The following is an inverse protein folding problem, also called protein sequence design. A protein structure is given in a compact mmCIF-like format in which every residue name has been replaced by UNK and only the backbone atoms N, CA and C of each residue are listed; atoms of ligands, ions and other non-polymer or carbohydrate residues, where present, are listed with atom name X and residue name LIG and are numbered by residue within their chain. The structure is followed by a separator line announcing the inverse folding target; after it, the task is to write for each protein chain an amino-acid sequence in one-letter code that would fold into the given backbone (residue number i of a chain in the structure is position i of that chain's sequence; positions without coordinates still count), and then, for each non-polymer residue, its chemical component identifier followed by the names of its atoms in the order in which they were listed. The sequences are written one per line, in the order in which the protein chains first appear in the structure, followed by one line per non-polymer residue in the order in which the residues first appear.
data_IF_542973000059
#
_entry.id   IF_542973000059
#
_cell.length_a   1.000
_cell.length_b   1.000
_cell.length_c   1.000
_cell.angle_alpha   90.00
_cell.angle_beta   90.00
_cell.angle_gamma   90.00
#
_symmetry.space_group_name_H-M   'P 1'
#
loop_
_entity.id
_entity.type
_entity.pdbx_description
1 polymer ?
#
# COMPACT_ATOMS: atom_id res chain seq x y z
N UNK A 1 51.77 10.49 3.06
CA UNK A 1 50.25 10.39 3.03
C UNK A 1 49.71 11.20 4.35
N UNK A 2 48.90 12.14 4.51
CA UNK A 2 48.54 12.97 5.21
C UNK A 2 47.94 11.68 6.19
N UNK A 3 47.98 12.07 7.72
CA UNK A 3 47.48 10.89 8.55
C UNK A 3 45.78 11.55 8.71
N UNK A 4 45.61 13.07 8.04
CA UNK A 4 44.55 13.53 8.63
C UNK A 4 43.45 13.53 7.32
N UNK A 5 43.83 13.20 6.07
CA UNK A 5 43.11 12.93 5.19
C UNK A 5 42.64 11.71 4.95
N UNK A 6 43.37 10.59 5.43
CA UNK A 6 42.70 9.10 6.10
C UNK A 6 41.34 9.38 7.20
N UNK A 7 41.61 10.29 8.07
CA UNK A 7 40.74 10.62 9.02
C UNK A 7 39.47 11.34 8.44
N UNK A 8 39.66 12.43 7.78
CA UNK A 8 38.53 13.17 6.73
C UNK A 8 37.48 12.12 6.48
N UNK A 9 38.44 11.35 5.38
CA UNK A 9 37.48 10.32 4.04
C UNK A 9 36.98 9.18 5.09
N UNK A 10 37.66 8.44 6.07
CA UNK A 10 36.55 7.95 7.59
C UNK A 10 35.66 8.78 8.33
N UNK A 11 36.13 9.37 8.24
CA UNK A 11 34.50 10.43 8.40
C UNK A 11 33.27 10.91 7.38
N UNK A 12 33.63 11.04 6.30
CA UNK A 12 32.56 11.49 4.97
C UNK A 12 31.83 9.94 4.97
N UNK A 13 33.24 8.94 4.74
CA UNK A 13 32.43 7.43 4.69
C UNK A 13 31.24 6.74 5.73
N UNK A 14 31.35 7.40 7.07
CA UNK A 14 30.45 6.89 7.81
C UNK A 14 29.24 7.87 8.10
N UNK A 15 29.24 8.98 7.31
CA UNK A 15 28.12 9.82 7.18
C UNK A 15 27.27 9.46 6.05
N UNK A 16 27.86 9.43 4.67
CA UNK A 16 27.12 8.57 3.85
C UNK A 16 26.07 7.75 3.89
N UNK A 17 26.87 6.76 5.13
CA UNK A 17 25.70 4.98 5.05
C UNK A 17 24.65 6.15 6.44
N UNK A 18 25.15 6.68 7.14
CA UNK A 18 23.77 7.01 8.18
C UNK A 18 23.04 8.12 7.24
N UNK A 19 22.80 8.84 6.11
CA UNK A 19 22.11 9.45 5.57
C UNK A 19 20.86 8.33 4.41
N UNK A 20 21.58 7.30 4.14
CA UNK A 20 21.21 6.03 3.29
C UNK A 20 19.80 5.73 4.38
N UNK A 21 20.31 5.50 5.59
CA UNK A 21 19.70 4.28 6.34
C UNK A 21 18.69 5.53 7.37
N UNK A 22 18.64 6.63 7.23
CA UNK A 22 17.59 7.42 7.43
C UNK A 22 16.29 7.69 6.81
N UNK A 23 16.67 7.59 5.36
CA UNK A 23 15.57 7.92 4.24
C UNK A 23 14.69 6.33 3.87
N UNK A 24 15.89 5.07 4.05
CA UNK A 24 14.63 4.17 4.51
C UNK A 24 14.11 3.60 4.85
N UNK A 25 14.35 4.22 6.21
CA UNK A 25 13.23 4.22 7.30
C UNK A 25 12.56 5.07 7.14
N UNK A 26 12.02 6.41 6.70
CA UNK A 26 11.77 7.44 6.30
C UNK A 26 10.62 7.04 5.35
N UNK A 27 10.99 6.32 4.28
CA UNK A 27 10.17 5.76 2.99
C UNK A 27 9.49 4.67 3.76
N UNK A 28 9.57 3.59 4.61
CA UNK A 28 9.10 2.31 5.35
C UNK A 28 8.08 2.74 6.33
N UNK A 29 7.99 3.97 6.93
CA UNK A 29 7.33 4.51 7.91
C UNK A 29 6.31 5.30 6.94
N UNK A 30 6.47 6.21 5.81
CA UNK A 30 5.44 6.60 5.40
C UNK A 30 4.48 5.66 4.51
N UNK A 31 5.05 4.75 4.23
CA UNK A 31 4.18 3.08 3.66
C UNK A 31 3.50 3.02 4.43
N UNK A 32 3.67 2.69 6.04
CA UNK A 32 2.83 2.29 7.04
C UNK A 32 1.81 3.15 7.25
N UNK A 33 1.87 4.28 7.43
CA UNK A 33 0.96 5.32 7.42
C UNK A 33 0.62 5.16 6.43
N UNK A 34 0.80 5.37 5.19
CA UNK A 34 -0.51 4.80 3.99
C UNK A 34 -1.18 3.76 4.15
N UNK A 35 -0.82 2.54 4.66
CA UNK A 35 -1.32 1.09 4.74
C UNK A 35 -2.49 1.40 5.96
N UNK A 36 -1.93 2.25 6.96
CA UNK A 36 -3.17 2.59 7.99
C UNK A 36 -4.35 3.42 7.54
N UNK A 37 -3.92 4.37 6.52
CA UNK A 37 -5.15 5.24 6.47
C UNK A 37 -5.89 4.68 5.15
N UNK A 38 -5.47 4.25 4.22
CA UNK A 38 -5.84 3.57 2.36
C UNK A 38 -7.59 2.90 3.13
N UNK A 39 -7.51 2.09 4.07
CA UNK A 39 -8.53 1.19 3.70
C UNK A 39 -9.54 1.84 4.66
N UNK A 40 -10.08 3.14 5.43
CA UNK A 40 -11.07 3.78 5.05
C UNK A 40 -11.62 4.24 3.58
N UNK A 41 -10.49 3.96 2.53
CA UNK A 41 -11.30 4.66 1.70
C UNK A 41 -11.93 3.27 1.25
N UNK A 42 -11.64 1.81 1.69
CA UNK A 42 -12.58 0.88 1.46
C UNK A 42 -13.58 0.24 2.72
N UNK A 43 -14.10 1.29 3.17
CA UNK A 43 -15.13 1.56 4.50
C UNK A 43 -16.31 2.05 3.43
N UNK A 44 -17.53 2.27 4.73
CA UNK A 44 -18.61 2.96 5.18
C UNK A 44 -19.44 2.77 3.36
N UNK A 45 -19.83 1.50 3.33
CA UNK A 45 -20.00 1.65 2.13
C UNK A 45 -21.61 1.53 2.25
N UNK A 46 -21.97 2.83 1.04
CA UNK A 46 -23.49 3.16 0.70
C UNK A 46 -23.92 2.34 -0.77
N UNK A 47 -25.00 2.78 -1.28
CA UNK A 47 -25.89 2.15 -2.43
C UNK A 47 -26.63 3.17 -3.05
N UNK A 48 -26.31 3.62 -3.90
CA UNK A 48 -27.29 4.53 -5.03
C UNK A 48 -27.59 3.79 -6.66
N UNK A 49 -28.47 3.66 -6.87
CA UNK A 49 -28.82 3.03 -8.27
C UNK A 49 -28.13 2.08 -8.42
N UNK A 50 -27.56 1.30 -7.78
CA UNK A 50 -27.14 -0.18 -7.74
C UNK A 50 -25.71 -0.51 -7.90
N UNK A 51 -25.16 1.01 -7.25
CA UNK A 51 -24.14 1.04 -7.26
C UNK A 51 -23.68 1.42 -5.92
N UNK A 52 -22.49 0.35 -5.29
CA UNK A 52 -21.53 0.83 -4.23
C UNK A 52 -20.04 1.92 -4.34
N UNK A 53 -20.49 2.69 -3.41
CA UNK A 53 -19.67 3.73 -3.27
C UNK A 53 -19.42 4.12 -1.86
N UNK A 54 -18.29 4.58 -0.94
CA UNK A 54 -18.25 5.01 0.26
C UNK A 54 -18.68 6.11 0.27
N UNK A 55 -19.34 6.70 1.53
CA UNK A 55 -20.28 7.54 2.01
C UNK A 55 -19.11 9.00 2.26
N UNK A 56 -18.09 9.01 3.06
CA UNK A 56 -17.57 9.46 2.80
C UNK A 56 -16.36 10.12 1.44
N UNK A 57 -15.68 9.09 0.93
CA UNK A 57 -15.22 9.54 -0.03
C UNK A 57 -15.48 9.04 -1.20
N UNK A 58 -16.49 10.29 -1.74
CA UNK A 58 -16.86 9.33 -3.70
C UNK A 58 -16.45 10.71 -4.23
N UNK A 59 -16.16 11.45 -3.65
CA UNK A 59 -15.70 12.39 -4.84
C UNK A 59 -13.86 12.73 -4.80
N UNK A 60 -13.34 13.75 -6.06
CA UNK A 60 -11.84 13.62 -6.37
C UNK A 60 -11.17 13.98 -5.23
N UNK A 61 -11.93 15.23 -4.96
CA UNK A 61 -11.29 16.22 -3.97
C UNK A 61 -11.15 15.43 -2.62
N UNK A 62 -12.36 15.22 -2.22
CA UNK A 62 -12.45 14.10 -0.86
C UNK A 62 -11.36 12.80 -0.50
N UNK A 63 -11.11 12.32 -2.20
CA UNK A 63 -10.34 11.11 -2.02
C UNK A 63 -8.56 12.06 -2.19
N UNK A 64 -8.82 12.51 -2.56
CA UNK A 64 -7.45 13.53 -2.83
C UNK A 64 -6.85 13.91 -1.46
N UNK A 65 -8.13 15.30 -0.93
CA UNK A 65 -7.73 15.27 0.46
C UNK A 65 -7.01 14.30 1.78
N UNK A 66 -7.59 12.66 1.66
CA UNK A 66 -7.56 11.42 2.31
C UNK A 66 -6.08 11.27 1.84
N UNK A 67 -5.78 11.36 0.71
CA UNK A 67 -4.48 10.81 0.12
C UNK A 67 -3.20 12.16 0.44
N UNK A 68 -2.99 12.73 0.28
CA UNK A 68 -2.37 14.03 -0.31
C UNK A 68 -1.43 14.04 0.52
N UNK A 69 -1.27 13.45 2.11
CA UNK A 69 -0.32 13.16 2.49
C UNK A 69 0.43 12.40 2.59
N UNK A 70 0.02 11.30 1.77
CA UNK A 70 0.89 9.50 1.39
C UNK A 70 0.88 9.74 -0.03
N UNK A 71 0.83 10.07 -1.04
CA UNK A 71 0.88 10.05 -2.15
C UNK A 71 0.83 11.56 -3.18
N UNK A 72 1.28 11.26 -4.53
CA UNK A 72 1.43 12.89 -5.11
C UNK A 72 0.33 12.47 -5.88
N UNK A 73 0.04 13.38 -6.98
CA UNK A 73 -1.34 14.00 -7.54
C UNK A 73 -1.12 13.02 -8.98
N UNK A 74 -0.18 12.09 -9.05
CA UNK A 74 0.06 11.10 -10.53
C UNK A 74 -0.37 9.64 -9.45
N UNK A 75 0.25 9.64 -8.53
CA UNK A 75 -0.18 8.72 -7.46
C UNK A 75 -1.69 8.17 -7.21
N UNK A 76 -2.16 9.33 -6.74
CA UNK A 76 -4.34 9.41 -6.45
C UNK A 76 -4.98 9.14 -7.48
N UNK A 77 -3.84 9.55 -9.38
CA UNK A 77 -4.80 9.18 -9.91
C UNK A 77 -4.54 7.97 -10.61
N UNK A 78 -3.43 7.03 -10.06
CA UNK A 78 -3.34 6.04 -10.13
C UNK A 78 -4.84 4.88 -10.07
N UNK A 79 -4.62 5.37 -8.60
CA UNK A 79 -5.35 5.22 -7.25
C UNK A 79 -6.47 5.06 -8.01
N UNK A 80 -6.99 6.35 -8.14
CA UNK A 80 -8.35 6.21 -8.68
C UNK A 80 -9.31 5.48 -9.93
N UNK A 81 -7.66 5.36 -10.83
CA UNK A 81 -8.18 4.30 -11.95
C UNK A 81 -7.75 3.51 -12.10
N UNK A 82 -7.54 2.74 -10.46
CA UNK A 82 -7.32 1.10 -10.26
C UNK A 82 -8.46 0.12 -9.72
N UNK A 83 -8.85 1.43 -8.68
CA UNK A 83 -9.78 0.86 -7.30
C UNK A 83 -11.61 1.33 -7.61
N UNK A 84 -11.30 2.83 -8.68
CA UNK A 84 -12.59 3.44 -8.72
C UNK A 84 -13.08 3.76 -10.20
N UNK A 85 -14.79 4.01 -10.57
CA UNK A 85 -14.88 4.55 -11.76
C UNK A 85 -15.83 5.76 -11.18
N UNK A 86 -15.52 6.55 -12.38
CA UNK A 86 -16.30 7.86 -12.31
C UNK A 86 -18.13 7.86 -13.19
N UNK A 87 -19.14 7.83 -12.19
CA UNK A 87 -20.06 7.65 -12.35
C UNK A 87 -21.04 8.38 -12.20
N UNK A 88 -21.58 9.98 -12.54
CA UNK A 88 -22.45 10.74 -12.77
C UNK A 88 -21.83 11.71 -11.67
N UNK A 89 -20.60 11.79 -11.77
CA UNK A 89 -19.67 12.81 -10.81
C UNK A 89 -19.39 12.19 -9.61
N UNK A 90 -19.37 11.30 -9.07
CA UNK A 90 -19.00 10.27 -7.57
C UNK A 90 -18.08 9.06 -8.47
N UNK A 91 -17.48 8.80 -7.55
CA UNK A 91 -16.11 7.63 -7.52
C UNK A 91 -16.97 6.73 -6.68
N UNK A 92 -17.34 5.52 -7.84
CA UNK A 92 -18.20 4.35 -7.29
C UNK A 92 -16.81 3.07 -7.36
N UNK A 93 -17.25 2.02 -6.62
CA UNK A 93 -16.01 0.87 -6.56
C UNK A 93 -16.32 0.54 -7.89
N UNK A 94 -14.99 0.14 -8.17
CA UNK A 94 -14.51 -0.49 -9.53
C UNK A 94 -15.50 -2.34 -9.77
N UNK A 95 -15.85 -2.64 -11.14
CA UNK A 95 -16.75 -3.39 -11.20
C UNK A 95 -16.33 -4.68 -10.22
N UNK A 96 -15.18 -5.66 -9.96
CA UNK A 96 -14.90 -6.58 -9.11
C UNK A 96 -15.37 -6.63 -7.74
N UNK A 97 -15.47 -5.38 -7.51
CA UNK A 97 -15.56 -4.97 -6.16
C UNK A 97 -17.17 -5.05 -6.01
N UNK A 98 -17.71 -4.19 -6.97
CA UNK A 98 -19.42 -3.87 -7.11
C UNK A 98 -19.62 -5.52 -7.64
N UNK A 99 -19.14 -6.32 -7.81
CA UNK A 99 -20.02 -7.49 -8.10
C UNK A 99 -19.86 -8.29 -7.04
N UNK A 100 -19.03 -8.54 -5.88
CA UNK A 100 -18.40 -8.90 -4.66
C UNK A 100 -19.56 -7.98 -3.55
N UNK A 101 -20.11 -6.94 -3.54
CA UNK A 101 -20.68 -6.12 -2.60
C UNK A 101 -22.23 -6.32 -3.05
N UNK A 102 -22.81 -6.56 -4.56
CA UNK A 102 -23.80 -6.98 -4.70
C UNK A 102 -24.31 -8.71 -4.83
N UNK A 103 -23.32 -9.39 -4.26
CA UNK A 103 -23.35 -10.33 -3.58
C UNK A 103 -23.43 -11.33 -5.66
N UNK A 104 -22.84 -10.82 -6.58
CA UNK A 104 -22.97 -11.71 -7.32
C UNK A 104 -21.23 -12.18 -8.19
N UNK A 105 -21.77 -13.69 -8.01
CA UNK A 105 -20.09 -14.84 -8.71
C UNK A 105 -19.71 -14.96 -7.42
N UNK A 106 -18.86 -16.19 -7.51
CA UNK A 106 -18.43 -16.67 -6.94
C UNK A 106 -17.22 -16.43 -5.81
N UNK A 107 -16.54 -15.20 -5.88
CA UNK A 107 -15.78 -14.30 -5.73
C UNK A 107 -15.50 -14.57 -4.12
N UNK A 108 -14.81 -14.84 -3.23
CA UNK A 108 -14.54 -14.50 -1.91
C UNK A 108 -13.94 -13.02 -2.11
N UNK A 109 -13.93 -12.34 -0.31
CA UNK A 109 -13.37 -11.25 -0.59
C UNK A 109 -11.53 -11.56 -0.79
N UNK A 110 -10.80 -12.24 -0.24
CA UNK A 110 -9.73 -12.58 -0.78
C UNK A 110 -9.47 -12.39 -1.94
N UNK A 111 -10.16 -13.32 -2.70
CA UNK A 111 -10.29 -12.93 -4.41
C UNK A 111 -10.30 -11.60 -4.79
N UNK A 112 -11.00 -10.98 -4.47
CA UNK A 112 -11.07 -9.34 -5.06
C UNK A 112 -10.03 -8.60 -4.42
N UNK A 113 -9.68 -8.60 -3.27
CA UNK A 113 -8.68 -7.87 -2.58
C UNK A 113 -7.40 -8.33 -2.55
N UNK A 114 -7.10 -9.49 -2.76
CA UNK A 114 -5.21 -10.13 -2.91
C UNK A 114 -4.32 -9.00 -3.97
N UNK A 115 -5.03 -8.49 -4.83
CA UNK A 115 -4.07 -8.11 -5.53
C UNK A 115 -4.07 -6.23 -5.40
N UNK A 116 -4.71 -5.79 -4.18
CA UNK A 116 -4.98 -4.61 -3.75
C UNK A 116 -4.60 -4.16 -2.64
N UNK A 117 -4.30 -2.71 -2.64
CA UNK A 117 -3.85 -1.71 -1.66
C UNK A 117 -4.89 -2.00 -0.39
N UNK A 118 -5.84 -2.91 -0.64
CA UNK A 118 -6.93 -2.75 0.52
C UNK A 118 -6.42 -4.57 1.24
N UNK A 119 -5.39 -5.38 0.45
CA UNK A 119 -4.79 -6.47 1.23
C UNK A 119 -4.36 -6.57 2.78
N UNK A 120 -5.28 -6.81 3.56
CA UNK A 120 -4.03 -6.53 4.74
C UNK A 120 -3.57 -7.65 5.24
N UNK A 121 -2.82 -8.25 4.72
CA UNK A 121 -1.78 -9.08 4.38
C UNK A 121 -0.69 -8.22 4.40
N UNK A 122 -0.70 -6.93 3.35
CA UNK A 122 0.53 -5.92 2.89
C UNK A 122 1.07 -5.19 4.57
N UNK A 123 0.38 -4.94 5.69
CA UNK A 123 0.73 -4.64 6.77
C UNK A 123 1.86 -5.87 7.71
N UNK A 124 1.45 -7.29 7.18
CA UNK A 124 2.21 -8.33 7.45
C UNK A 124 3.46 -8.71 7.10
N UNK A 125 3.91 -8.42 6.14
CA UNK A 125 5.15 -8.16 5.69
C UNK A 125 6.37 -7.57 7.07
N UNK A 126 7.39 -8.44 7.08
CA UNK A 126 8.31 -8.08 7.76
C UNK A 126 9.80 -6.84 7.07
N UNK A 127 10.00 -6.45 7.84
CA UNK A 127 10.51 -5.06 7.13
C UNK A 127 12.40 -5.90 6.50
N UNK A 128 12.39 -7.22 6.80
CA UNK A 128 13.68 -7.89 6.61
C UNK A 128 13.13 -8.49 5.29
N UNK A 129 11.65 -8.37 4.50
CA UNK A 129 11.76 -8.70 3.33
C UNK A 129 11.90 -7.23 2.32
N UNK A 130 11.78 -6.56 2.86
CA UNK A 130 12.24 -4.68 2.17
C UNK A 130 13.40 -4.90 1.14
N UNK A 131 13.45 -5.05 0.30
CA UNK A 131 14.81 -4.65 -0.26
C UNK A 131 14.40 -3.30 -0.92
N UNK A 132 15.19 -2.05 -1.00
CA UNK A 132 15.18 -0.44 -0.67
C UNK A 132 15.98 -0.42 -2.31
N UNK A 133 15.93 0.42 -2.67
CA UNK A 133 16.73 0.87 -4.06
C UNK A 133 16.55 2.77 -4.50
N UNK A 134 17.65 3.04 -4.17
CA UNK A 134 17.67 4.71 -4.49
C UNK A 134 18.64 4.94 -5.89
N UNK A 135 17.28 5.27 -6.71
CA UNK A 135 17.29 5.76 -7.97
C UNK A 135 17.23 6.99 -8.75
N UNK A 136 18.29 7.74 -8.55
CA UNK A 136 17.95 8.96 -9.65
C UNK A 136 17.16 9.96 -9.03
N UNK A 137 17.09 9.93 -7.40
CA UNK A 137 15.81 10.65 -6.45
C UNK A 137 14.64 10.64 -6.20
N UNK A 138 14.41 9.07 -6.88
CA UNK A 138 13.26 8.00 -6.53
C UNK A 138 13.55 6.86 -5.34
N UNK A 139 12.31 6.64 -5.11
CA UNK A 139 12.82 5.48 -3.69
C UNK A 139 12.23 4.06 -4.58
N UNK A 140 12.94 3.03 -4.74
CA UNK A 140 11.86 1.89 -5.22
C UNK A 140 12.04 0.85 -3.74
N UNK A 141 10.80 0.65 -3.09
CA UNK A 141 10.68 -0.35 -1.84
C UNK A 141 9.70 -1.59 -3.23
N UNK A 142 10.49 -2.45 -2.52
CA UNK A 142 10.38 -4.02 -3.67
C UNK A 142 10.56 -5.22 -2.34
N UNK A 143 9.03 -5.74 -2.03
CA UNK A 143 9.06 -7.28 -1.82
C UNK A 143 8.97 -8.22 -2.91
N UNK A 144 9.39 -9.48 -2.81
CA UNK A 144 9.45 -10.27 -3.51
C UNK A 144 9.18 -11.48 -2.51
N UNK A 145 7.95 -12.29 -3.05
CA UNK A 145 7.30 -13.51 -2.70
C UNK A 145 7.47 -13.64 -0.90
N UNK A 146 7.24 -12.39 -0.56
CA UNK A 146 6.90 -12.22 1.20
C UNK A 146 5.94 -12.89 1.60
N UNK A 147 6.74 -14.08 2.32
CA UNK A 147 5.31 -14.97 3.41
C UNK A 147 4.72 -14.08 4.26
N UNK A 148 3.50 -14.47 4.21
CA UNK A 148 2.47 -13.57 5.16
C UNK A 148 1.94 -14.53 5.85
N UNK A 149 1.32 -14.63 6.93
CA UNK A 149 0.94 -15.46 7.93
C UNK A 149 -0.28 -14.59 8.67
N UNK A 150 -1.93 -14.83 7.85
CA UNK A 150 -2.76 -14.51 8.20
C UNK A 150 -3.22 -15.42 9.79
N UNK A 151 -3.34 -16.76 10.14
CA UNK A 151 -3.42 -17.35 10.90
C UNK A 151 -3.25 -18.46 11.14
N UNK A 152 -2.54 -18.90 12.16
CA UNK A 152 -2.28 -20.07 12.65
C UNK A 152 -3.42 -21.43 12.04
N UNK A 153 -3.67 -22.54 11.17
CA UNK A 153 -4.01 -23.47 10.90
C UNK A 153 -4.62 -23.94 12.11
N UNK A 154 -5.69 -24.48 12.00
CA UNK A 154 -6.45 -25.20 13.23
C UNK A 154 -6.84 -24.17 14.70
N UNK A 155 -6.48 -22.79 13.81
CA UNK A 155 -7.01 -21.87 15.70
C UNK A 155 -8.30 -21.50 14.55
N UNK A 156 -9.34 -21.86 15.71
CA UNK A 156 -10.63 -21.34 15.32
C UNK A 156 -11.02 -19.85 15.21
N UNK A 157 -10.52 -19.01 16.10
CA UNK A 157 -10.34 -17.94 15.91
C UNK A 157 -9.43 -16.60 14.84
N UNK A 158 -8.54 -17.00 14.01
CA UNK A 158 -7.86 -17.15 13.21
C UNK A 158 -8.72 -17.61 12.08
N UNK A 159 -9.50 -18.97 11.88
CA UNK A 159 -10.34 -19.06 10.38
C UNK A 159 -11.75 -18.29 11.13
N UNK A 160 -11.91 -18.01 11.65
CA UNK A 160 -13.22 -16.66 11.82
C UNK A 160 -13.00 -15.52 11.30
N UNK A 161 -12.02 -15.06 11.46
CA UNK A 161 -11.85 -13.10 11.10
C UNK A 161 -11.03 -13.50 9.63
N UNK A 162 -10.49 -14.43 9.11
CA UNK A 162 -9.60 -14.19 8.00
C UNK A 162 -10.55 -15.27 7.25
N UNK A 163 -10.68 -16.41 7.77
CA UNK A 163 -10.86 -17.92 6.62
C UNK A 163 -11.97 -17.63 6.23
N UNK A 164 -12.98 -17.03 6.97
CA UNK A 164 -14.82 -16.71 6.81
C UNK A 164 -14.74 -15.74 5.03
N UNK A 165 -13.44 -14.82 5.16
CA UNK A 165 -13.21 -13.72 4.03
C UNK A 165 -12.84 -14.57 3.06
N UNK A 166 -11.78 -15.53 2.82
CA UNK A 166 -11.78 -16.70 1.90
C UNK A 166 -10.38 -16.33 2.31
N UNK A 167 -9.04 -15.99 2.95
CA UNK A 167 -8.05 -16.06 3.16
C UNK A 167 -7.22 -17.26 3.08
N UNK A 168 -5.88 -17.85 2.81
CA UNK A 168 -5.75 -18.64 2.90
C UNK A 168 -4.92 -18.73 4.65
N UNK A 169 -4.28 -19.54 5.42
CA UNK A 169 -3.55 -19.18 6.26
C UNK A 169 -2.36 -18.68 6.40
N UNK A 170 -1.85 -19.54 4.79
CA UNK A 170 -0.27 -18.44 4.18
C UNK A 170 -0.64 -18.48 3.45
N UNK A 171 0.09 -17.25 3.19
CA UNK A 171 0.15 -16.64 1.30
C UNK A 171 1.40 -15.94 0.92
N UNK A 172 1.55 -15.46 -0.19
CA UNK A 172 3.40 -14.88 -1.10
C UNK A 172 2.87 -13.42 -0.92
N UNK A 173 3.13 -12.51 -1.28
CA UNK A 173 2.65 -11.11 -1.66
C UNK A 173 4.20 -10.63 -2.21
N UNK A 174 4.09 -10.13 -3.56
CA UNK A 174 5.00 -8.92 -3.80
C UNK A 174 4.19 -7.76 -4.07
N UNK A 175 4.92 -7.14 -3.75
CA UNK A 175 4.71 -5.72 -3.84
C UNK A 175 5.81 -4.65 -4.54
N UNK A 176 5.54 -3.64 -4.95
CA UNK A 176 6.46 -2.73 -5.64
C UNK A 176 5.54 -1.21 -5.07
N UNK A 177 6.20 -0.58 -4.55
CA UNK A 177 5.88 0.77 -4.26
C UNK A 177 7.48 1.94 -4.76
N UNK A 178 6.89 3.04 -5.51
CA UNK A 178 7.65 3.99 -6.31
C UNK A 178 7.26 5.04 -5.48
N UNK A 179 8.50 5.24 -4.87
CA UNK A 179 8.11 6.87 -4.16
C UNK A 179 9.47 8.22 -4.51
N UNK A 180 8.49 9.47 -4.60
CA UNK A 180 9.51 10.27 -4.96
C UNK A 180 9.33 11.80 -3.65
N UNK A 181 10.56 11.99 -3.43
CA UNK A 181 10.47 12.92 -2.33
C UNK A 181 10.08 14.21 -2.66
N UNK A 182 8.89 14.49 -2.64
CA UNK A 182 7.60 15.85 -2.66
C UNK A 182 8.07 17.05 -1.21
N UNK A 183 8.71 17.81 -1.75
CA UNK A 183 9.21 18.88 -0.51
C UNK A 183 10.25 18.17 0.85
N UNK A 184 9.71 18.08 1.53
CA UNK A 184 10.63 17.34 2.82
C UNK A 184 10.20 15.52 3.22
N UNK A 185 9.36 15.72 2.55
CA UNK A 185 8.67 13.96 2.68
C UNK A 185 8.29 13.08 1.52
N UNK A 186 8.33 12.08 1.58
CA UNK A 186 8.44 11.07 0.62
C UNK A 186 6.88 10.58 0.46
N UNK A 187 6.51 10.80 -0.75
CA UNK A 187 5.12 10.22 -1.10
C UNK A 187 4.93 9.46 -2.19
N UNK A 188 4.12 8.56 -2.40
CA UNK A 188 4.03 7.30 -3.40
C UNK A 188 3.53 7.79 -4.43
N UNK A 189 4.65 7.52 -5.64
CA UNK A 189 3.88 8.21 -7.13
C UNK A 189 3.07 6.59 -7.42
N UNK A 190 3.41 5.08 -7.27
CA UNK A 190 2.91 4.34 -7.83
C UNK A 190 3.13 3.26 -6.61
N UNK A 191 2.49 1.98 -6.68
CA UNK A 191 2.06 0.59 -5.94
C UNK A 191 1.62 -0.17 -7.25
N UNK A 192 2.08 -1.59 -6.68
CA UNK A 192 1.24 -2.85 -7.20
C UNK A 192 1.68 -3.83 -6.20
N UNK A 193 0.81 -4.49 -6.12
CA UNK A 193 0.30 -5.64 -5.21
C UNK A 193 0.11 -6.81 -6.16
N UNK A 194 0.81 -8.30 -5.73
CA UNK A 194 0.96 -9.17 -6.74
C UNK A 194 0.73 -10.23 -5.51
N UNK A 195 -0.79 -11.36 -5.74
CA UNK A 195 -0.79 -12.60 -4.53
C UNK A 195 -1.15 -13.29 -5.34
#
# INVERSE_FOLDING_TARGET
MNKHIFTLLLLLLSLSGCFNQVREQEAIAQYDLFLENVHELFGYHTIEDGLFYNEFYHTKESIRSHLSEFMTDEGVSWFLNEFYMLKDGRYVYAEKVQNYLNGEGSSNFYDVMKNSVFNPGLRMIVEEDIKINDLDGEIEMKMEDAPIQFYQQGSTYGESEFGELGYPSTDYISVRVVMVKDDETYRISYLEVQS
#
